data_IF_604537536499
#
_entry.id   IF_604537536499
#
_cell.length_a   1.000
_cell.length_b   1.000
_cell.length_c   1.000
_cell.angle_alpha   90.00
_cell.angle_beta   90.00
_cell.angle_gamma   90.00
#
_symmetry.space_group_name_H-M   'P 1'
#
loop_
_entity.id
_entity.type
_entity.pdbx_description
1 polymer ?
#
# COMPACT_ATOMS: atom_id res chain seq x y z
N UNK A 1 -5.65 -9.85 -24.49
CA UNK A 1 -5.45 -9.21 -23.07
C UNK A 1 -5.56 -7.48 -23.55
N UNK A 2 -6.95 -6.90 -23.37
CA UNK A 2 -6.78 -5.04 -23.57
C UNK A 2 -7.58 -5.23 -22.01
N UNK A 3 -6.40 -3.72 -21.94
CA UNK A 3 -6.81 -2.98 -20.70
C UNK A 3 -7.66 -1.30 -21.10
N UNK A 4 -8.58 -1.29 -20.85
CA UNK A 4 -9.20 -0.03 -20.84
C UNK A 4 -9.66 0.97 -19.60
N UNK A 5 -8.75 1.97 -18.95
CA UNK A 5 -9.23 2.77 -18.30
C UNK A 5 -10.70 3.71 -18.52
N UNK A 6 -11.19 3.59 -17.96
CA UNK A 6 -12.33 4.26 -17.61
C UNK A 6 -12.60 5.71 -16.50
N UNK A 7 -11.85 5.87 -15.45
CA UNK A 7 -11.73 6.77 -14.61
C UNK A 7 -10.12 6.65 -13.65
N UNK A 8 -9.42 7.64 -13.67
CA UNK A 8 -8.29 7.92 -12.56
C UNK A 8 -8.06 9.04 -11.75
N UNK A 9 -7.78 8.60 -10.79
CA UNK A 9 -7.15 9.97 -10.12
C UNK A 9 -6.19 9.57 -9.55
N UNK A 10 -5.59 10.73 -8.58
CA UNK A 10 -3.89 9.74 -7.25
C UNK A 10 -4.55 8.56 -6.87
N UNK A 11 -5.84 8.68 -6.05
CA UNK A 11 -5.80 7.60 -5.11
C UNK A 11 -6.84 6.52 -5.97
N UNK A 12 -7.60 6.89 -6.74
CA UNK A 12 -8.68 5.92 -7.19
C UNK A 12 -8.46 5.43 -8.91
N UNK A 13 -8.18 4.33 -9.55
CA UNK A 13 -8.28 3.63 -10.39
C UNK A 13 -9.32 2.80 -10.95
N UNK A 14 -9.76 3.45 -12.00
CA UNK A 14 -11.21 2.48 -12.73
C UNK A 14 -10.90 1.92 -13.80
N UNK A 15 -10.78 0.09 -14.38
CA UNK A 15 -10.12 0.04 -15.77
C UNK A 15 -10.85 -1.88 -15.82
N UNK A 16 -11.07 -1.67 -17.24
CA UNK A 16 -11.67 -2.97 -17.74
C UNK A 16 -10.80 -3.90 -18.20
N UNK A 17 -10.33 -5.19 -17.88
CA UNK A 17 -9.52 -6.46 -18.38
C UNK A 17 -10.26 -7.20 -19.05
N UNK A 18 -9.90 -6.94 -20.39
CA UNK A 18 -10.94 -8.12 -21.37
C UNK A 18 -9.65 -9.30 -21.67
N UNK A 19 -10.29 -10.42 -22.13
CA UNK A 19 -9.22 -11.99 -23.15
C UNK A 19 -8.92 -12.45 -21.69
N UNK A 20 -9.56 -12.50 -20.23
CA UNK A 20 -8.28 -13.21 -19.45
C UNK A 20 -9.52 -13.84 -18.76
N UNK A 21 -9.11 -15.50 -17.66
CA UNK A 21 -9.96 -16.32 -17.26
C UNK A 21 -10.42 -15.20 -15.63
N UNK A 22 -11.65 -15.62 -15.12
CA UNK A 22 -11.52 -15.26 -13.87
C UNK A 22 -10.39 -15.40 -13.05
N UNK A 23 -9.83 -16.55 -12.75
CA UNK A 23 -8.61 -16.59 -11.68
C UNK A 23 -7.48 -15.79 -12.07
N UNK A 24 -7.43 -15.54 -13.33
CA UNK A 24 -5.78 -14.23 -13.53
C UNK A 24 -6.72 -13.12 -13.48
N UNK A 25 -7.95 -12.63 -13.45
CA UNK A 25 -8.21 -11.60 -12.55
C UNK A 25 -8.71 -11.48 -11.31
N UNK A 26 -8.91 -12.44 -10.13
CA UNK A 26 -8.47 -12.48 -8.86
C UNK A 26 -7.12 -12.89 -8.55
N UNK A 27 -6.05 -13.40 -9.75
CA UNK A 27 -4.92 -13.41 -8.97
C UNK A 27 -4.03 -12.01 -8.88
N UNK A 28 -4.83 -10.96 -9.65
CA UNK A 28 -3.91 -9.76 -10.18
C UNK A 28 -4.47 -8.78 -9.03
N UNK A 29 -5.81 -8.90 -8.77
CA UNK A 29 -6.66 -8.64 -7.71
C UNK A 29 -5.70 -8.92 -6.02
N UNK A 30 -5.08 -10.20 -5.83
CA UNK A 30 -4.41 -10.24 -4.54
C UNK A 30 -3.39 -10.32 -4.71
N UNK A 31 -2.75 -9.80 -6.33
CA UNK A 31 -1.13 -8.94 -6.06
C UNK A 31 -1.18 -7.52 -5.76
N UNK A 32 -2.48 -6.96 -6.28
CA UNK A 32 -2.47 -5.71 -6.03
C UNK A 32 -2.66 -5.31 -4.50
N UNK A 33 -3.20 -6.09 -3.48
CA UNK A 33 -3.64 -5.82 -2.40
C UNK A 33 -2.40 -6.63 -1.53
N UNK A 34 -1.62 -8.09 -1.61
CA UNK A 34 -0.98 -8.20 -1.31
C UNK A 34 0.94 -8.46 -0.44
N UNK A 35 0.96 -7.85 -2.07
CA UNK A 35 2.25 -8.54 -3.01
C UNK A 35 3.08 -7.37 -3.56
N UNK A 36 2.38 -6.11 -3.27
CA UNK A 36 3.05 -4.66 -3.44
C UNK A 36 3.79 -4.69 -2.16
N UNK A 37 5.04 -3.35 -2.11
CA UNK A 37 6.12 -3.34 -1.43
C UNK A 37 5.28 -2.07 -0.85
N UNK A 38 5.28 -1.27 0.17
CA UNK A 38 5.00 -0.43 1.02
C UNK A 38 5.48 0.00 2.20
N UNK A 39 5.60 1.85 2.04
CA UNK A 39 6.36 2.09 3.41
C UNK A 39 5.96 2.05 4.85
N UNK A 40 5.92 1.34 5.91
CA UNK A 40 5.23 1.30 7.13
C UNK A 40 6.07 1.37 8.31
N UNK A 41 5.71 2.06 9.45
CA UNK A 41 6.08 1.89 10.78
C UNK A 41 6.14 0.40 11.23
N UNK A 42 7.83 -0.15 11.55
CA UNK A 42 8.02 -1.19 11.66
C UNK A 42 8.54 -1.73 13.55
N UNK A 43 9.31 -0.49 13.75
CA UNK A 43 10.02 -0.07 15.33
C UNK A 43 9.47 0.93 15.71
N UNK A 44 9.22 0.94 16.77
CA UNK A 44 9.02 2.33 17.84
C UNK A 44 9.99 2.10 18.86
N UNK A 45 10.72 3.18 19.28
CA UNK A 45 11.17 3.30 20.18
C UNK A 45 10.78 4.65 21.49
N UNK A 46 10.08 4.06 22.48
CA UNK A 46 9.70 5.22 23.49
C UNK A 46 10.60 5.33 24.18
N UNK A 47 11.20 6.63 24.66
CA UNK A 47 11.94 7.48 25.49
C UNK A 47 11.06 7.94 26.25
N UNK A 48 10.10 8.29 26.14
CA UNK A 48 8.86 8.91 27.73
C UNK A 48 7.66 8.75 26.54
N UNK A 49 6.59 7.97 27.56
CA UNK A 49 5.36 8.08 27.44
C UNK A 49 4.85 8.66 28.34
N UNK A 50 4.44 9.45 28.99
CA UNK A 50 3.30 10.01 30.02
C UNK A 50 1.79 10.13 29.46
N UNK A 51 1.46 10.04 28.53
CA UNK A 51 0.06 9.57 28.28
C UNK A 51 -0.85 8.96 28.41
N UNK A 52 -2.23 8.96 28.14
CA UNK A 52 -3.46 8.06 28.38
C UNK A 52 -3.43 6.47 27.76
N UNK A 53 -2.83 6.66 26.74
CA UNK A 53 -2.65 5.44 26.27
C UNK A 53 -0.98 4.75 26.20
N UNK A 54 -1.12 3.20 26.29
CA UNK A 54 -0.08 2.36 26.52
C UNK A 54 0.90 2.58 25.12
N UNK A 55 2.11 2.59 25.35
CA UNK A 55 2.75 2.39 24.35
C UNK A 55 2.85 1.15 23.13
N UNK A 56 1.76 -0.28 23.57
CA UNK A 56 1.65 -0.57 22.67
C UNK A 56 0.42 -0.47 21.61
N UNK A 57 -0.34 0.34 22.21
CA UNK A 57 -1.77 0.56 21.57
C UNK A 57 -1.42 2.14 20.25
N UNK A 58 -0.41 3.36 20.93
CA UNK A 58 0.54 4.05 20.39
C UNK A 58 1.09 3.57 18.82
N UNK A 59 1.97 2.58 19.32
CA UNK A 59 2.94 1.84 18.41
C UNK A 59 1.81 1.14 17.38
N UNK A 60 0.67 0.40 17.42
CA UNK A 60 -0.01 0.24 16.93
C UNK A 60 -0.60 1.04 16.01
N UNK A 61 -1.34 2.21 16.36
CA UNK A 61 -1.46 3.20 15.91
C UNK A 61 -1.16 3.99 14.46
N UNK A 62 0.49 3.71 15.13
CA UNK A 62 2.03 4.31 14.32
C UNK A 62 1.99 3.49 13.00
N UNK A 63 1.65 2.37 13.49
CA UNK A 63 2.23 1.18 12.43
C UNK A 63 0.70 1.27 11.25
N UNK A 64 -0.84 1.81 11.66
CA UNK A 64 -1.46 2.33 10.63
C UNK A 64 -1.09 3.38 9.74
N UNK A 65 -0.37 4.53 10.03
CA UNK A 65 -0.35 5.77 9.55
C UNK A 65 0.38 5.03 8.07
N UNK A 66 -0.34 5.75 6.89
CA UNK A 66 0.29 5.51 5.47
C UNK A 66 1.17 6.43 5.34
N UNK A 67 2.54 6.01 5.07
CA UNK A 67 3.39 7.00 4.82
C UNK A 67 3.62 7.40 3.17
N UNK A 68 3.95 8.23 2.17
CA UNK A 68 4.52 8.11 1.08
C UNK A 68 5.90 8.21 0.87
N UNK A 69 6.52 7.50 0.09
CA UNK A 69 7.62 7.11 -0.27
C UNK A 69 8.01 7.15 -1.58
N UNK A 70 9.20 6.98 -2.06
CA UNK A 70 9.51 6.88 -3.50
C UNK A 70 10.19 5.45 -3.56
N UNK A 71 9.21 4.98 -4.73
CA UNK A 71 9.19 3.23 -4.66
C UNK A 71 10.91 3.14 -5.26
N UNK A 72 11.64 3.95 -5.62
CA UNK A 72 12.88 3.71 -6.60
C UNK A 72 14.21 3.66 -5.37
N UNK A 73 13.83 4.41 -4.49
CA UNK A 73 14.76 5.07 -3.55
C UNK A 73 14.50 3.87 -2.30
N UNK A 74 14.11 3.35 -2.16
CA UNK A 74 14.05 1.90 -1.13
C UNK A 74 13.94 0.49 -1.58
N UNK A 75 14.46 -0.07 -0.91
CA UNK A 75 14.59 -1.65 -1.65
C UNK A 75 14.05 -2.37 -0.08
N UNK A 76 13.54 -3.98 -0.27
CA UNK A 76 13.13 -4.15 0.62
C UNK A 76 13.94 -4.96 1.94
N UNK A 77 13.98 -4.83 3.40
CA UNK A 77 15.16 -5.40 4.08
C UNK A 77 15.81 -6.52 3.61
N UNK A 78 14.94 -7.49 3.09
CA UNK A 78 15.84 -8.92 2.76
C UNK A 78 16.55 -8.76 1.15
N UNK A 79 16.18 -8.01 0.50
CA UNK A 79 17.00 -7.46 -0.51
C UNK A 79 17.95 -6.30 -0.68
N UNK A 80 18.23 -6.08 0.50
CA UNK A 80 19.15 -4.52 0.73
C UNK A 80 20.31 -5.78 0.68
N UNK A 81 21.05 -4.66 0.50
CA UNK A 81 22.88 -5.03 0.61
C UNK A 81 23.20 -4.75 1.95
N UNK A 82 22.13 -4.25 3.07
CA UNK A 82 23.15 -4.29 4.14
C UNK A 82 22.28 -5.71 5.07
N UNK A 83 21.32 -6.27 4.28
CA UNK A 83 21.27 -7.35 4.72
C UNK A 83 20.13 -7.86 6.11
N UNK A 84 19.49 -6.76 6.09
CA UNK A 84 18.37 -6.37 6.78
C UNK A 84 19.11 -5.39 8.50
N UNK A 85 20.08 -5.21 8.37
CA UNK A 85 20.32 -4.60 9.40
C UNK A 85 19.96 -3.01 9.82
N UNK A 86 19.58 -2.52 8.29
CA UNK A 86 19.50 -1.16 9.00
C UNK A 86 20.36 -0.32 7.72
N UNK A 87 19.77 0.48 6.82
CA UNK A 87 20.96 2.03 5.97
C UNK A 87 19.27 2.47 5.29
N UNK A 88 20.06 3.73 5.12
CA UNK A 88 19.39 5.00 4.30
C UNK A 88 18.37 4.30 3.58
N UNK A 89 18.76 3.02 2.50
CA UNK A 89 18.69 3.02 1.50
C UNK A 89 17.43 1.56 1.60
N UNK A 90 16.93 1.25 3.12
CA UNK A 90 16.05 0.28 3.65
C UNK A 90 15.14 0.68 4.47
N UNK A 91 15.27 1.58 5.67
CA UNK A 91 15.06 2.16 6.53
C UNK A 91 14.86 3.91 6.35
N UNK A 92 13.72 4.03 7.31
CA UNK A 92 13.88 5.71 7.42
C UNK A 92 13.25 5.89 8.78
N UNK A 93 13.78 7.07 9.02
CA UNK A 93 13.43 7.40 11.14
C UNK A 93 12.57 8.29 11.03
N UNK A 94 11.61 8.34 11.65
CA UNK A 94 10.34 9.24 12.14
C UNK A 94 10.47 9.76 13.88
N UNK A 95 10.73 10.69 13.77
CA UNK A 95 11.15 11.36 15.41
C UNK A 95 10.13 12.54 15.57
N UNK A 96 9.40 11.73 16.87
CA UNK A 96 7.91 13.08 17.54
C UNK A 96 8.83 13.37 19.23
N UNK A 97 8.61 14.54 19.30
CA UNK A 97 8.74 15.30 20.58
C UNK A 97 7.59 16.19 20.84
N UNK A 98 6.51 16.21 21.79
CA UNK A 98 5.64 16.89 22.04
C UNK A 98 5.00 16.71 23.70
N UNK A 99 5.09 18.19 24.03
CA UNK A 99 4.43 18.02 25.27
C UNK A 99 3.06 18.87 25.22
N UNK A 100 1.83 18.44 26.14
CA UNK A 100 0.81 18.66 26.31
C UNK A 100 0.40 20.40 27.29
N UNK A 101 -0.72 20.37 27.15
CA UNK A 101 -2.29 19.82 26.29
C UNK A 101 -2.28 19.92 24.94
N UNK A 102 -2.74 18.81 24.40
CA UNK A 102 -3.18 19.26 23.06
C UNK A 102 -2.93 17.70 22.69
N UNK A 103 -3.78 18.06 21.19
CA UNK A 103 -3.78 16.26 20.39
C UNK A 103 -2.57 16.25 19.30
N UNK A 104 -1.93 14.93 19.62
CA UNK A 104 -0.41 14.67 18.29
C UNK A 104 -1.45 14.22 17.23
N UNK A 105 -0.81 14.94 15.95
CA UNK A 105 -1.42 14.13 14.85
C UNK A 105 -0.03 13.52 13.84
N UNK A 106 -0.16 12.95 13.07
CA UNK A 106 0.68 12.33 12.59
C UNK A 106 1.61 13.29 11.47
N UNK A 107 1.23 14.59 11.59
CA UNK A 107 1.96 15.52 11.06
C UNK A 107 2.81 16.52 11.45
N UNK A 108 3.08 15.84 13.03
CA UNK A 108 4.11 16.01 13.92
C UNK A 108 4.91 15.55 13.73
N UNK A 109 5.26 14.41 13.37
CA UNK A 109 6.18 13.58 12.89
C UNK A 109 7.28 14.27 11.96
N UNK A 110 8.67 14.68 12.48
CA UNK A 110 9.88 14.74 11.32
C UNK A 110 10.73 13.54 11.08
N UNK A 111 10.69 13.31 9.60
CA UNK A 111 11.15 11.89 8.88
C UNK A 111 12.47 12.85 8.69
N UNK A 112 13.48 11.76 8.94
CA UNK A 112 15.28 11.80 8.48
C UNK A 112 15.05 12.27 6.96
N UNK A 113 14.14 11.46 6.07
CA UNK A 113 13.73 11.92 4.59
C UNK A 113 12.62 12.69 4.49
N UNK A 114 12.77 13.44 3.63
CA UNK A 114 11.67 14.29 3.31
C UNK A 114 10.65 13.82 2.10
N UNK A 115 10.82 12.64 1.50
CA UNK A 115 10.26 12.34 0.31
C UNK A 115 9.17 11.29 1.43
N UNK A 116 9.83 10.77 2.74
CA UNK A 116 8.72 10.04 3.81
C UNK A 116 8.37 10.47 4.83
N UNK A 117 6.81 10.98 4.19
CA UNK A 117 6.04 11.59 5.40
C UNK A 117 4.50 10.77 5.22
N UNK A 118 4.12 11.47 6.38
CA UNK A 118 2.38 10.98 6.33
C UNK A 118 1.92 11.06 4.76
N UNK A 119 0.87 10.58 4.26
CA UNK A 119 -0.04 10.96 3.42
C UNK A 119 -1.16 11.80 3.89
N UNK A 120 -1.55 11.77 5.01
CA UNK A 120 -2.48 12.74 5.85
C UNK A 120 -1.79 13.23 7.38
N UNK A 121 -1.44 14.67 7.42
CA UNK A 121 -1.42 15.08 8.42
C UNK A 121 -2.01 15.65 9.82
N UNK A 122 -3.41 15.01 9.54
CA UNK A 122 -4.12 15.29 10.47
C UNK A 122 -4.79 14.03 11.45
N UNK A 123 -3.91 12.78 11.52
CA UNK A 123 -4.35 11.48 11.71
C UNK A 123 -4.28 11.76 13.23
N UNK A 124 -5.33 11.40 13.97
CA UNK A 124 -5.40 11.52 15.56
C UNK A 124 -4.51 10.52 16.03
N UNK A 125 -3.15 10.90 16.71
CA UNK A 125 -2.46 10.02 17.08
C UNK A 125 -3.11 9.45 18.68
N UNK A 126 -2.51 10.34 19.78
CA UNK A 126 -3.28 10.52 21.29
C UNK A 126 -3.39 11.82 21.57
N UNK A 127 -4.75 11.93 22.39
CA UNK A 127 -4.72 13.26 22.95
C UNK A 127 -3.59 13.40 24.66
N UNK A 128 -2.39 14.26 24.63
CA UNK A 128 -2.04 14.78 26.00
C UNK A 128 -2.94 15.03 26.57
N UNK A 129 -3.07 15.30 28.13
CA UNK A 129 -3.65 16.45 28.92
C UNK A 129 -2.65 17.31 29.81
N UNK A 130 -2.52 18.03 30.39
CA UNK A 130 -1.84 19.21 30.81
C UNK A 130 -0.97 18.05 31.48
N UNK A 131 1.23 18.69 31.48
CA UNK A 131 1.56 18.16 31.91
C UNK A 131 1.94 16.46 31.15
N UNK A 132 1.64 16.27 30.47
CA UNK A 132 1.88 14.57 29.66
C UNK A 132 2.99 15.18 28.71
N UNK A 133 3.21 13.89 28.60
CA UNK A 133 4.38 14.34 26.99
C UNK A 133 4.64 12.67 26.43
N UNK A 134 4.88 12.79 24.60
CA UNK A 134 4.84 11.96 24.45
C UNK A 134 7.09 12.34 23.47
N UNK A 135 7.72 11.28 23.55
CA UNK A 135 8.59 10.85 22.58
C UNK A 135 8.69 10.02 22.28
N UNK A 136 9.05 9.35 21.10
CA UNK A 136 9.14 8.37 20.30
C UNK A 136 10.19 8.70 18.88
N UNK A 137 11.07 7.42 18.68
CA UNK A 137 11.92 7.12 17.59
C UNK A 137 10.98 6.43 16.30
N UNK A 138 10.11 6.29 15.61
CA UNK A 138 9.60 4.82 14.61
C UNK A 138 10.70 4.86 13.59
N UNK A 139 10.88 3.74 13.28
CA UNK A 139 11.36 2.96 12.05
C UNK A 139 10.56 2.83 11.17
N UNK A 140 10.34 3.08 9.61
CA UNK A 140 9.87 2.59 8.61
C UNK A 140 10.35 1.81 7.56
N UNK A 141 9.86 1.23 7.19
CA UNK A 141 10.69 -0.04 6.09
C UNK A 141 9.36 -0.13 5.39
N UNK A 142 9.72 -0.99 3.79
CA UNK A 142 8.98 -1.22 3.18
C UNK A 142 8.63 -2.97 3.19
N UNK A 143 8.00 -3.46 3.23
CA UNK A 143 7.29 -4.81 3.43
C UNK A 143 5.95 -4.71 2.21
N UNK A 144 5.60 -5.77 2.25
CA UNK A 144 4.36 -6.55 1.77
C UNK A 144 3.26 -6.87 2.87
N UNK A 145 1.84 -6.82 2.04
CA UNK A 145 0.77 -6.99 2.82
C UNK A 145 0.33 -8.72 3.28
N UNK A 146 1.23 -9.56 2.59
CA UNK A 146 1.65 -10.94 3.22
C UNK A 146 1.83 -10.92 4.51
N UNK A 147 2.84 -10.12 4.61
CA UNK A 147 3.66 -10.02 5.84
C UNK A 147 2.60 -9.90 7.44
N UNK A 148 1.97 -8.61 6.82
CA UNK A 148 1.09 -7.97 7.94
C UNK A 148 0.24 -6.93 7.17
N UNK A 149 -0.77 -6.23 7.57
CA UNK A 149 -2.28 -5.64 6.93
C UNK A 149 -1.52 -4.43 6.90
N UNK A 150 -0.64 -4.08 7.53
CA UNK A 150 0.02 -2.82 7.33
C UNK A 150 0.60 -2.10 6.19
N UNK A 151 1.37 -3.06 5.40
CA UNK A 151 1.71 -2.98 4.35
C UNK A 151 0.81 -3.76 3.15
N UNK A 152 -0.54 -3.72 3.14
CA UNK A 152 -1.40 -3.46 2.04
C UNK A 152 -1.40 -2.50 1.05
N UNK A 153 -1.57 -2.86 -0.45
CA UNK A 153 -0.94 -2.00 -1.28
C UNK A 153 -2.38 -0.99 -1.06
N UNK A 154 -3.85 -1.95 -1.66
CA UNK A 154 -4.96 -1.01 -1.94
C UNK A 154 -5.99 -2.04 -1.25
N UNK A 155 -7.09 -1.71 -1.31
CA UNK A 155 -8.44 -1.97 -1.64
C UNK A 155 -8.67 -2.17 -3.20
N UNK A 156 -9.42 -3.37 -3.54
CA UNK A 156 -9.63 -3.81 -5.06
C UNK A 156 -11.19 -4.37 -5.12
N UNK A 157 -11.62 -3.91 -5.39
CA UNK A 157 -12.85 -4.66 -6.08
C UNK A 157 -12.92 -4.75 -7.65
N UNK A 158 -13.61 -6.17 -8.19
CA UNK A 158 -13.69 -6.70 -9.29
C UNK A 158 -15.09 -7.05 -9.65
N UNK A 159 -15.71 -6.72 -11.03
CA UNK A 159 -16.63 -7.90 -10.95
C UNK A 159 -16.81 -7.95 -12.49
N UNK A 160 -17.72 -8.90 -12.80
CA UNK A 160 -17.79 -9.76 -14.37
C UNK A 160 -18.99 -8.46 -14.73
N UNK A 161 -18.93 -8.31 -15.76
CA UNK A 161 -19.88 -7.47 -17.10
C UNK A 161 -21.06 -8.50 -17.20
N UNK A 162 -22.24 -8.49 -17.08
CA UNK A 162 -23.20 -9.37 -17.46
C UNK A 162 -22.90 -8.84 -18.71
N UNK A 163 -23.24 -10.01 -19.67
CA UNK A 163 -23.33 -10.10 -21.40
C UNK A 163 -25.21 -10.26 -21.44
N UNK A 164 -25.94 -9.19 -21.68
CA UNK A 164 -27.56 -9.08 -22.21
C UNK A 164 -28.08 -10.07 -22.58
N UNK A 165 -28.75 -11.11 -22.75
CA UNK A 165 -29.67 -11.86 -23.75
C UNK A 165 -30.38 -11.34 -23.99
N UNK A 166 -31.01 -9.93 -23.95
CA UNK A 166 -32.56 -9.33 -24.36
C UNK A 166 -32.15 -8.59 -25.39
N UNK A 167 -33.18 -8.95 -26.35
CA UNK A 167 -33.00 -8.16 -27.94
C UNK A 167 -33.57 -7.00 -27.98
N UNK A 168 -33.64 -6.15 -26.87
CA UNK A 168 -34.99 -5.28 -26.54
C UNK A 168 -33.39 -3.56 -26.34
N UNK A 169 -32.51 -4.50 -25.77
CA UNK A 169 -31.56 -3.07 -25.33
C UNK A 169 -31.02 -2.08 -26.15
N UNK A 170 -31.35 -1.19 -26.33
CA UNK A 170 -30.72 0.00 -27.08
C UNK A 170 -29.32 -0.31 -26.82
N UNK A 171 -28.17 0.23 -27.75
CA UNK A 171 -26.73 0.09 -27.62
C UNK A 171 -26.43 1.52 -26.59
N UNK A 172 -26.12 1.23 -25.43
CA UNK A 172 -25.38 1.55 -24.15
C UNK A 172 -23.95 1.44 -24.71
N UNK A 173 -23.57 2.16 -23.22
CA UNK A 173 -21.94 1.88 -22.88
C UNK A 173 -21.53 0.83 -22.59
N UNK A 174 -22.65 -0.22 -21.95
CA UNK A 174 -22.70 -1.80 -21.93
C UNK A 174 -22.35 -2.18 -23.19
N UNK A 175 -22.81 -2.17 -24.25
CA UNK A 175 -22.33 -3.09 -25.04
C UNK A 175 -20.80 -3.54 -26.02
N UNK A 176 -20.06 -2.69 -25.10
CA UNK A 176 -19.23 -2.41 -25.23
C UNK A 176 -17.76 -3.83 -25.54
N UNK A 177 -18.53 -4.08 -24.72
CA UNK A 177 -17.11 -5.07 -24.13
C UNK A 177 -17.45 -7.12 -23.80
N UNK A 178 -16.19 -7.65 -24.21
CA UNK A 178 -16.14 -8.65 -24.27
C UNK A 178 -17.10 -9.66 -22.97
N UNK A 179 -17.59 -11.03 -23.32
CA UNK A 179 -18.41 -11.86 -22.22
C UNK A 179 -16.80 -12.28 -20.90
N UNK A 180 -15.56 -11.99 -21.34
CA UNK A 180 -14.74 -12.14 -20.36
C UNK A 180 -14.11 -10.93 -20.18
N UNK A 181 -15.01 -9.95 -19.67
CA UNK A 181 -14.43 -8.73 -19.56
C UNK A 181 -15.15 -8.31 -17.91
N UNK A 182 -13.78 -7.99 -17.17
CA UNK A 182 -14.13 -7.48 -15.78
C UNK A 182 -13.69 -5.95 -15.75
N UNK A 183 -14.39 -5.37 -14.64
CA UNK A 183 -14.25 -4.16 -14.37
C UNK A 183 -13.74 -4.21 -12.94
N UNK A 184 -12.37 -3.54 -13.05
CA UNK A 184 -11.65 -3.42 -11.48
C UNK A 184 -12.03 -2.13 -10.97
N UNK A 185 -12.01 -1.85 -9.70
CA UNK A 185 -12.44 -0.78 -9.19
C UNK A 185 -10.76 -0.78 -8.22
N UNK A 186 -10.14 0.00 -8.00
CA UNK A 186 -8.61 0.13 -7.32
C UNK A 186 -8.87 1.42 -6.49
N UNK A 187 -8.55 1.27 -5.38
CA UNK A 187 -8.48 2.45 -4.59
C UNK A 187 -7.23 2.30 -3.45
N UNK A 188 -6.08 3.00 -3.85
CA UNK A 188 -5.01 2.63 -2.82
C UNK A 188 -5.20 2.86 -1.38
N UNK A 189 -4.55 1.73 -0.76
CA UNK A 189 -4.59 1.94 1.12
C UNK A 189 -2.94 2.39 1.67
N UNK A 190 -2.18 2.56 0.45
CA UNK A 190 -1.07 3.14 0.83
C UNK A 190 -0.95 4.12 0.74
N UNK A 191 0.80 4.72 0.75
CA UNK A 191 1.21 6.23 0.01
C UNK A 191 1.88 6.11 -1.38
N UNK A 192 1.89 5.42 -2.15
CA UNK A 192 1.45 4.52 -3.24
C UNK A 192 0.14 5.28 -4.05
N UNK A 193 0.55 6.03 -5.49
CA UNK A 193 -0.64 6.27 -6.42
C UNK A 193 -1.53 5.31 -6.60
N UNK A 194 -2.41 4.97 -7.27
CA UNK A 194 -3.53 4.00 -7.51
C UNK A 194 -2.89 3.60 -9.08
N UNK A 195 -2.18 4.17 -10.07
CA UNK A 195 -1.56 3.62 -10.49
C UNK A 195 -0.40 2.86 -10.63
N UNK A 196 0.34 3.49 -9.73
CA UNK A 196 1.70 3.04 -9.14
C UNK A 196 1.29 1.32 -8.59
N UNK A 197 0.05 1.13 -7.89
CA UNK A 197 -0.28 0.10 -7.55
C UNK A 197 -0.30 -0.97 -8.46
N UNK A 198 -1.27 -0.60 -9.42
CA UNK A 198 -1.61 -1.30 -10.80
C UNK A 198 -0.85 -1.68 -11.39
N UNK A 199 0.81 -0.72 -11.97
CA UNK A 199 2.11 -1.59 -12.43
C UNK A 199 2.93 -1.97 -11.44
N UNK A 200 3.08 -1.61 -10.72
CA UNK A 200 3.60 -2.31 -9.37
C UNK A 200 3.32 -4.03 -9.89
N UNK A 201 2.13 -4.13 -9.24
CA UNK A 201 1.54 -5.55 -9.80
C UNK A 201 1.44 -6.23 -10.63
N UNK A 202 1.87 -5.66 -11.91
CA UNK A 202 2.01 -6.23 -12.98
C UNK A 202 3.75 -6.89 -12.98
N UNK A 203 4.46 -5.96 -12.60
CA UNK A 203 5.71 -5.98 -12.61
C UNK A 203 6.26 -7.37 -11.46
N UNK A 204 5.35 -7.81 -10.38
CA UNK A 204 5.43 -8.71 -9.31
C UNK A 204 4.80 -9.88 -10.01
N UNK A 205 4.05 -9.95 -10.98
CA UNK A 205 3.45 -11.17 -11.80
C UNK A 205 4.77 -11.19 -12.66
N UNK A 206 4.95 -10.37 -13.29
CA UNK A 206 6.17 -10.59 -14.39
C UNK A 206 7.53 -11.70 -13.71
N UNK A 207 7.94 -10.88 -12.64
CA UNK A 207 8.72 -11.45 -12.25
C UNK A 207 8.86 -12.86 -11.67
N UNK A 208 8.03 -12.82 -10.67
CA UNK A 208 7.00 -14.43 -10.93
C UNK A 208 7.22 -15.72 -11.51
N UNK A 209 6.77 -14.92 -13.34
CA UNK A 209 6.30 -16.14 -13.72
C UNK A 209 7.79 -16.23 -14.52
N UNK A 210 8.65 -15.10 -15.08
CA UNK A 210 10.17 -15.51 -14.89
C UNK A 210 10.71 -16.64 -13.86
N UNK A 211 10.35 -16.38 -12.72
CA UNK A 211 11.42 -16.85 -11.71
C UNK A 211 10.75 -18.58 -11.78
N UNK A 212 9.67 -18.87 -11.75
CA UNK A 212 8.70 -19.81 -11.93
C UNK A 212 9.49 -20.36 -13.44
N UNK A 213 9.85 -19.90 -14.76
CA UNK A 213 10.09 -20.48 -15.62
C UNK A 213 11.31 -20.79 -15.70
N UNK A 214 12.39 -20.10 -14.95
CA UNK A 214 13.61 -20.51 -14.12
C UNK A 214 13.81 -21.78 -13.48
N UNK A 215 12.55 -21.93 -13.05
CA UNK A 215 12.74 -22.75 -11.63
C UNK A 215 12.29 -24.84 -12.27
N UNK A 216 11.68 -24.53 -13.34
CA UNK A 216 11.09 -25.09 -14.44
C UNK A 216 12.69 -25.73 -15.38
N UNK A 217 13.05 -24.86 -15.64
CA UNK A 217 14.10 -25.07 -16.84
C UNK A 217 15.52 -26.07 -15.77
N UNK A 218 15.48 -25.85 -15.01
CA UNK A 218 16.18 -26.83 -14.07
C UNK A 218 15.56 -28.06 -13.63
N UNK A 219 15.22 -28.92 -14.14
CA UNK A 219 14.17 -29.69 -13.69
C UNK A 219 14.66 -31.00 -15.56
N UNK A 220 15.29 -29.79 -16.39
CA UNK A 220 16.03 -30.97 -17.35
C UNK A 220 17.27 -30.74 -16.78
#
# INVERSE_FOLDING_TARGET
>A
MRVEILEKSDREITFVLEGVKPSFASALRRVMMTEISTMAVEYVDFRKNSSALNDEVVANRLGQVPLTFDPKAYNLPNECTCGGKGCSKCQVTLALKKKGPGMVYSGDMKSTDKDVKPVYDKIPIVELFDGQEIQFEAMAQLGTGRKHSKWMGAVVGYKNKPVKETPRAEETEDTKYAEDAFIFDVESASGLDAENVVTEAADVLEKKMADFAKALKKLK
#
